data_IF_903395777032
#
_entry.id   IF_903395777032
#
_cell.length_a   1.000
_cell.length_b   1.000
_cell.length_c   1.000
_cell.angle_alpha   90.00
_cell.angle_beta   90.00
_cell.angle_gamma   90.00
#
_symmetry.space_group_name_H-M   'P 1'
#
loop_
_entity.id
_entity.type
_entity.pdbx_description
1 polymer ?
#
# COMPACT_ATOMS: atom_id res chain seq x y z
N UNK A 1 38.31 45.65 61.75
CA UNK A 1 37.56 44.84 61.48
C UNK A 1 37.20 45.22 60.04
N UNK A 2 38.30 45.19 59.09
CA UNK A 2 38.28 44.10 58.48
C UNK A 2 37.08 44.08 57.65
N UNK A 3 36.90 43.45 56.39
CA UNK A 3 38.07 43.80 54.97
C UNK A 3 37.39 44.03 53.54
N UNK A 4 38.27 45.09 52.95
CA UNK A 4 38.22 45.51 51.74
C UNK A 4 38.61 44.25 50.70
N UNK A 5 37.85 43.67 49.99
CA UNK A 5 38.19 42.80 49.13
C UNK A 5 38.23 43.30 47.52
N UNK A 6 39.17 43.98 47.23
CA UNK A 6 39.69 44.01 45.50
C UNK A 6 39.72 42.46 45.18
N UNK A 7 38.86 42.58 43.58
CA UNK A 7 38.81 41.32 42.89
C UNK A 7 38.90 42.33 41.44
N UNK A 8 40.47 41.12 41.19
CA UNK A 8 41.26 41.60 39.54
C UNK A 8 40.49 41.24 38.99
N UNK A 9 40.19 41.88 37.71
CA UNK A 9 40.21 41.50 36.04
C UNK A 9 40.86 40.38 35.44
N UNK A 10 40.14 39.62 35.41
CA UNK A 10 40.51 38.68 34.31
C UNK A 10 40.12 38.49 33.38
N UNK A 11 40.93 39.65 32.07
CA UNK A 11 40.41 38.86 30.90
C UNK A 11 40.89 37.57 30.25
N UNK A 12 40.09 37.06 30.04
CA UNK A 12 40.23 35.57 29.36
C UNK A 12 39.85 35.67 27.71
N UNK A 13 40.97 35.89 26.99
CA UNK A 13 39.99 35.99 25.24
C UNK A 13 40.38 34.56 24.81
N UNK A 14 39.66 33.94 23.94
CA UNK A 14 39.62 33.04 22.86
C UNK A 14 40.16 31.82 23.18
N UNK A 15 39.25 31.08 23.05
CA UNK A 15 39.66 30.19 21.37
C UNK A 15 38.27 28.74 21.28
N UNK A 16 37.94 29.40 20.37
CA UNK A 16 37.57 28.40 19.46
C UNK A 16 36.37 26.90 20.17
N UNK A 17 35.60 26.87 20.52
CA UNK A 17 34.17 26.34 20.32
C UNK A 17 33.77 25.80 18.69
N UNK A 18 34.57 25.42 18.12
CA UNK A 18 34.10 24.92 16.99
C UNK A 18 33.65 23.67 17.25
N UNK A 19 32.42 23.50 17.51
CA UNK A 19 31.80 22.39 17.57
C UNK A 19 31.87 22.06 16.25
N UNK A 20 32.43 21.20 15.54
CA UNK A 20 32.87 20.00 14.39
C UNK A 20 31.50 19.60 15.21
N UNK A 21 30.74 20.19 14.19
CA UNK A 21 29.28 19.37 14.01
C UNK A 21 30.73 17.87 13.13
N UNK A 22 30.96 17.08 13.99
CA UNK A 22 31.02 15.46 13.00
C UNK A 22 29.42 15.43 12.37
N UNK A 23 29.56 15.40 11.24
CA UNK A 23 28.90 14.58 10.44
C UNK A 23 30.40 13.70 10.39
N UNK A 24 29.78 12.62 11.12
CA UNK A 24 30.24 11.44 11.30
C UNK A 24 29.76 10.93 10.26
N UNK A 25 31.50 10.94 8.94
CA UNK A 25 30.97 10.50 7.15
C UNK A 25 30.52 8.85 7.71
N UNK A 26 29.69 8.48 7.20
CA UNK A 26 29.39 7.15 7.31
C UNK A 26 30.14 5.88 7.00
N UNK A 27 31.25 5.53 7.97
CA UNK A 27 31.80 4.88 8.05
C UNK A 27 32.68 4.35 6.85
N UNK A 28 34.08 4.34 6.47
CA UNK A 28 34.88 3.91 6.01
C UNK A 28 35.04 1.91 6.30
N UNK A 29 34.25 1.73 7.29
CA UNK A 29 34.38 0.46 7.90
C UNK A 29 34.22 -0.52 7.64
N UNK A 30 34.17 -0.66 6.30
CA UNK A 30 33.27 -1.75 5.37
C UNK A 30 34.88 -2.69 4.75
N UNK A 31 35.56 -1.58 4.61
CA UNK A 31 37.00 -1.99 3.56
C UNK A 31 37.59 -3.52 4.51
N UNK A 32 37.42 -4.83 3.32
CA UNK A 32 37.86 -5.52 3.29
C UNK A 32 37.06 -7.00 4.29
N UNK A 33 35.73 -6.65 4.80
CA UNK A 33 34.89 -7.40 5.13
C UNK A 33 34.56 -8.67 4.13
N UNK A 34 34.44 -9.76 4.86
CA UNK A 34 34.22 -11.21 4.31
C UNK A 34 32.68 -11.53 4.81
N UNK A 35 32.02 -12.00 3.82
CA UNK A 35 30.54 -12.36 4.04
C UNK A 35 30.49 -13.71 3.63
N UNK A 36 29.95 -14.36 5.25
CA UNK A 36 29.51 -15.99 4.82
C UNK A 36 28.06 -15.45 3.91
N UNK A 37 27.65 -17.36 4.06
CA UNK A 37 26.55 -17.57 3.58
C UNK A 37 25.52 -17.57 4.57
N UNK A 38 24.58 -16.16 4.47
CA UNK A 38 23.67 -16.55 5.29
C UNK A 38 23.51 -14.69 6.17
N UNK A 39 25.07 -14.34 5.86
CA UNK A 39 25.13 -13.11 6.80
C UNK A 39 25.04 -11.77 5.58
N UNK A 40 24.42 -10.56 6.34
CA UNK A 40 23.82 -9.69 5.80
C UNK A 40 24.77 -8.33 6.17
N UNK A 41 24.57 -7.34 5.28
CA UNK A 41 25.71 -5.91 5.43
C UNK A 41 24.43 -5.15 5.08
N UNK A 42 23.93 -4.28 5.59
CA UNK A 42 23.70 -2.73 5.55
C UNK A 42 24.64 -1.94 4.59
N UNK A 43 24.41 -0.93 3.82
CA UNK A 43 24.96 -0.08 3.06
C UNK A 43 24.07 0.99 2.39
N UNK A 44 24.54 2.24 2.26
CA UNK A 44 24.32 3.11 1.57
C UNK A 44 24.56 2.99 0.34
N UNK A 45 23.58 3.26 -0.91
CA UNK A 45 23.18 2.96 -2.37
C UNK A 45 23.51 4.69 -3.02
N UNK A 46 24.16 4.78 -3.96
CA UNK A 46 24.41 5.98 -4.85
C UNK A 46 23.71 5.36 -6.05
N UNK A 47 22.11 5.97 -6.48
CA UNK A 47 21.37 5.01 -7.56
C UNK A 47 22.48 4.86 -8.94
N UNK A 48 22.93 3.80 -9.48
CA UNK A 48 23.66 3.01 -10.48
C UNK A 48 22.24 2.60 -10.92
N UNK A 49 22.46 3.09 -12.89
CA UNK A 49 21.50 2.61 -13.72
C UNK A 49 20.85 0.88 -13.80
N UNK A 50 20.57 0.29 -13.09
CA UNK A 50 19.54 -0.86 -13.77
C UNK A 50 18.16 -0.38 -13.35
N UNK A 51 17.52 -1.41 -14.53
CA UNK A 51 16.26 -0.95 -14.24
C UNK A 51 15.29 -1.72 -12.99
N UNK A 52 14.97 -1.24 -12.58
CA UNK A 52 13.78 -1.75 -11.49
C UNK A 52 12.78 -2.69 -11.55
N UNK A 53 12.78 -3.52 -10.59
CA UNK A 53 11.85 -4.51 -10.54
C UNK A 53 10.72 -4.27 -9.93
N UNK A 54 9.61 -4.58 -10.58
CA UNK A 54 8.37 -3.36 -9.50
C UNK A 54 7.49 -4.94 -8.98
N UNK A 55 7.49 -4.30 -7.76
CA UNK A 55 6.78 -5.11 -6.88
C UNK A 55 5.48 -4.57 -6.18
N UNK A 56 4.33 -5.05 -6.80
CA UNK A 56 3.33 -4.22 -6.70
C UNK A 56 2.40 -4.67 -5.31
N UNK A 57 2.57 -4.21 -3.93
CA UNK A 57 1.79 -4.02 -3.21
C UNK A 57 0.53 -2.96 -2.98
N UNK A 58 -0.34 -3.56 -1.82
CA UNK A 58 -1.65 -2.37 -1.69
C UNK A 58 -1.19 -1.03 -1.38
N UNK A 59 0.07 -1.08 -0.71
CA UNK A 59 0.71 0.60 -0.23
C UNK A 59 1.25 1.21 -0.98
N UNK A 60 1.51 0.49 -2.43
CA UNK A 60 2.34 1.17 -3.40
C UNK A 60 3.42 -0.07 -3.91
N UNK A 61 4.02 0.67 -4.87
CA UNK A 61 5.13 -0.04 -5.59
C UNK A 61 6.59 -0.03 -4.88
N UNK A 62 6.37 -0.93 -4.52
CA UNK A 62 8.22 -1.59 -4.19
C UNK A 62 9.07 -1.48 -5.08
N UNK A 63 10.03 -0.88 -5.47
CA UNK A 63 10.99 -0.93 -6.60
C UNK A 63 12.59 -1.39 -6.32
N UNK A 64 12.47 -2.65 -6.65
CA UNK A 64 13.36 -3.71 -6.09
C UNK A 64 14.89 -3.32 -7.57
N UNK A 65 16.34 -3.26 -6.73
CA UNK A 65 17.18 -3.50 -7.52
C UNK A 65 18.23 -4.19 -7.03
N UNK A 66 19.24 -5.04 -8.31
CA UNK A 66 19.08 -6.40 -7.93
C UNK A 66 20.66 -5.96 -8.86
N UNK A 67 21.83 -6.53 -7.85
CA UNK A 67 23.18 -6.73 -8.67
C UNK A 67 23.03 -8.23 -8.72
N UNK A 68 24.46 -8.56 -10.15
CA UNK A 68 24.72 -9.95 -10.17
C UNK A 68 25.51 -10.59 -8.91
N UNK A 69 24.99 -12.18 -8.99
CA UNK A 69 25.84 -12.74 -8.23
C UNK A 69 27.13 -12.83 -8.42
N UNK A 70 28.24 -12.30 -7.43
CA UNK A 70 29.58 -12.05 -7.37
C UNK A 70 30.14 -12.11 -6.06
N UNK A 71 31.31 -13.17 -6.80
CA UNK A 71 32.70 -13.14 -5.37
C UNK A 71 32.90 -11.88 -4.59
N UNK A 72 32.77 -11.07 -5.62
CA UNK A 72 33.31 -9.41 -4.95
C UNK A 72 32.67 -7.84 -5.25
N UNK A 73 32.39 -7.49 -4.36
CA UNK A 73 32.11 -6.07 -4.45
C UNK A 73 32.57 -4.86 -4.24
N UNK A 74 33.36 -4.07 -5.24
CA UNK A 74 34.25 -2.75 -5.64
C UNK A 74 33.97 -1.88 -5.66
N UNK A 75 34.45 -0.87 -5.09
CA UNK A 75 34.27 0.18 -5.69
C UNK A 75 34.47 0.99 -7.17
N UNK A 76 34.51 0.11 -8.00
CA UNK A 76 34.54 0.28 -9.54
C UNK A 76 33.83 1.29 -10.30
N UNK A 77 32.72 1.46 -9.64
CA UNK A 77 31.70 2.31 -10.60
C UNK A 77 30.21 2.78 -9.68
N UNK A 78 29.98 3.98 -9.10
CA UNK A 78 28.85 4.42 -8.76
C UNK A 78 27.92 3.95 -7.75
N UNK A 79 29.43 3.67 -6.28
CA UNK A 79 28.75 2.72 -4.72
C UNK A 79 29.84 3.29 -3.87
N UNK A 80 29.39 4.09 -2.91
CA UNK A 80 30.31 4.37 -1.32
C UNK A 80 30.71 2.85 -1.03
N UNK A 81 31.51 1.45 -1.82
CA UNK A 81 31.87 0.74 -0.93
C UNK A 81 33.16 0.48 -0.69
N UNK A 82 33.28 -0.37 0.65
CA UNK A 82 34.47 -0.66 0.61
C UNK A 82 34.50 -2.52 0.63
N UNK A 83 35.88 -2.61 -0.16
CA UNK A 83 36.30 -4.03 -0.52
C UNK A 83 35.28 -4.88 0.00
N UNK A 84 34.26 -5.62 -0.14
CA UNK A 84 33.07 -6.63 -0.01
C UNK A 84 33.96 -7.90 -0.51
N UNK A 85 33.88 -9.23 -0.09
CA UNK A 85 33.95 -10.58 -0.58
C UNK A 85 33.38 -11.82 0.29
N UNK A 86 32.58 -12.47 -0.89
CA UNK A 86 32.22 -13.49 -0.09
C UNK A 86 33.34 -14.46 0.34
N UNK A 87 32.89 -15.31 1.48
CA UNK A 87 33.72 -16.62 2.34
C UNK A 87 33.86 -17.79 0.81
N UNK A 88 34.97 -18.47 1.02
CA UNK A 88 34.55 -19.61 0.33
C UNK A 88 33.68 -20.50 0.41
N UNK A 89 33.05 -20.52 -1.15
CA UNK A 89 31.50 -21.54 -1.49
C UNK A 89 30.18 -20.30 -0.72
N UNK A 90 30.40 -19.23 -0.79
CA UNK A 90 29.71 -18.44 -0.88
C UNK A 90 29.52 -17.29 -2.27
N UNK A 91 28.23 -16.13 -2.81
CA UNK A 91 28.62 -15.48 -3.56
C UNK A 91 27.94 -14.23 -3.05
N UNK A 92 27.76 -12.83 -3.05
CA UNK A 92 26.91 -12.04 -3.26
C UNK A 92 26.14 -11.43 -3.58
N UNK A 93 24.59 -10.83 -3.13
CA UNK A 93 23.79 -10.29 -3.57
C UNK A 93 23.67 -9.18 -3.04
N UNK A 94 23.82 -7.98 -3.74
CA UNK A 94 23.36 -6.71 -3.73
C UNK A 94 21.86 -6.42 -3.86
N UNK A 95 20.77 -5.74 -2.76
CA UNK A 95 19.60 -5.48 -3.05
C UNK A 95 19.28 -4.64 -2.92
N UNK A 96 19.43 -3.29 -3.36
CA UNK A 96 18.45 -2.05 -3.16
C UNK A 96 16.84 -1.63 -3.06
N UNK A 97 16.44 -1.17 -2.64
CA UNK A 97 14.96 -0.80 -2.48
C UNK A 97 14.17 0.24 -2.09
N UNK A 98 13.14 0.51 -2.90
CA UNK A 98 12.65 1.66 -2.61
C UNK A 98 11.15 1.65 -2.47
N UNK A 99 10.53 2.29 -1.63
CA UNK A 99 8.78 2.26 -2.01
C UNK A 99 8.58 3.48 -2.25
N UNK A 100 7.81 3.50 -3.44
CA UNK A 100 6.61 4.56 -4.06
C UNK A 100 5.83 4.38 -3.73
N UNK A 101 5.63 5.73 -2.96
CA UNK A 101 4.29 5.88 -1.67
C UNK A 101 3.28 6.05 -2.47
N UNK A 102 3.46 6.82 -3.86
CA UNK A 102 2.35 7.38 -4.83
C UNK A 102 1.49 6.19 -4.64
N UNK A 103 0.33 5.84 -3.82
CA UNK A 103 -0.59 5.50 -3.59
C UNK A 103 -1.49 4.37 -4.82
N UNK A 104 -0.52 3.81 -5.03
CA UNK A 104 -0.93 2.74 -6.59
C UNK A 104 -2.13 2.08 -6.81
N UNK A 105 -2.74 2.46 -6.03
CA UNK A 105 -4.38 1.84 -5.11
C UNK A 105 -5.01 2.50 -4.13
N UNK A 106 -5.93 2.58 -4.11
CA UNK A 106 -7.26 3.84 -3.45
C UNK A 106 -7.02 2.32 -2.23
N UNK A 107 -6.02 1.53 -0.96
CA UNK A 107 -6.13 0.96 -0.49
C UNK A 107 -6.94 0.57 0.60
N UNK A 108 -7.81 1.89 1.25
CA UNK A 108 -8.37 2.00 2.27
C UNK A 108 -9.39 2.65 1.49
N UNK A 109 -10.54 2.21 2.32
CA UNK A 109 -12.30 2.25 2.23
C UNK A 109 -12.24 3.66 2.01
N UNK A 110 -11.45 4.49 3.08
CA UNK A 110 -11.70 5.98 2.93
C UNK A 110 -10.75 6.52 1.68
N UNK A 111 -9.72 6.02 1.15
CA UNK A 111 -9.42 6.88 0.04
C UNK A 111 -9.79 6.36 -0.84
N UNK A 112 -10.32 5.07 -1.20
CA UNK A 112 -11.14 4.75 -2.46
C UNK A 112 -12.71 5.65 -2.29
N UNK A 113 -13.30 5.84 -1.24
CA UNK A 113 -14.52 6.57 -0.73
C UNK A 113 -14.35 8.04 -1.43
N UNK A 114 -13.14 8.60 -0.98
CA UNK A 114 -12.46 9.72 -1.26
C UNK A 114 -11.85 9.93 -2.35
N UNK A 115 -11.72 9.03 -3.45
CA UNK A 115 -11.46 9.38 -4.77
C UNK A 115 -12.48 9.37 -5.79
N UNK A 116 -14.01 8.57 -4.93
CA UNK A 116 -14.78 8.65 -5.51
C UNK A 116 -15.55 9.61 -5.58
N UNK A 117 -15.62 10.46 -4.28
CA UNK A 117 -15.73 11.59 -4.20
C UNK A 117 -14.89 12.55 -4.55
N UNK A 118 -15.80 13.82 -5.07
CA UNK A 118 -15.07 14.87 -6.10
C UNK A 118 -14.57 16.31 -4.62
N UNK A 119 -14.38 15.58 -3.84
CA UNK A 119 -13.72 16.31 -2.91
C UNK A 119 -11.66 16.70 -2.62
N UNK A 120 -11.59 17.70 -2.62
CA UNK A 120 -9.71 17.80 -2.92
C UNK A 120 -9.52 17.51 -1.81
N UNK A 121 -8.46 16.40 -2.38
CA UNK A 121 -7.48 15.88 -1.94
C UNK A 121 -6.53 16.33 -0.77
N UNK A 122 -6.10 17.30 -1.29
CA UNK A 122 -5.03 18.16 -0.82
C UNK A 122 -5.09 18.21 1.25
N UNK A 123 -6.09 18.46 1.50
CA UNK A 123 -6.31 18.38 3.34
C UNK A 123 -6.33 17.01 3.91
N UNK A 124 -6.24 16.19 3.23
CA UNK A 124 -6.14 14.98 3.73
C UNK A 124 -5.41 14.22 3.91
N UNK A 125 -3.83 14.06 4.16
CA UNK A 125 -2.79 13.10 3.97
C UNK A 125 -2.00 13.16 5.39
N UNK A 126 -3.10 12.35 6.39
CA UNK A 126 -1.98 12.08 7.45
C UNK A 126 -1.80 11.09 7.83
N UNK A 127 -0.69 10.33 6.76
CA UNK A 127 -0.20 9.04 7.11
C UNK A 127 0.06 8.17 8.12
N UNK A 128 -1.48 8.52 8.87
CA UNK A 128 -1.93 7.40 9.74
C UNK A 128 -1.57 6.32 9.92
N UNK A 129 -0.47 5.68 10.85
CA UNK A 129 0.52 4.74 11.14
C UNK A 129 -0.32 3.48 10.29
N UNK A 130 0.25 3.37 9.14
CA UNK A 130 0.48 1.58 8.24
C UNK A 130 1.53 1.05 9.21
N UNK A 131 0.91 0.19 9.72
CA UNK A 131 1.41 -0.97 11.02
C UNK A 131 2.01 -2.20 10.00
N UNK A 132 2.05 -1.75 8.37
CA UNK A 132 2.55 -3.10 7.34
C UNK A 132 4.26 -3.04 7.74
N UNK A 133 4.59 -3.45 8.02
CA UNK A 133 5.87 -4.43 8.16
C UNK A 133 5.49 -4.92 6.89
N UNK A 134 6.22 -4.78 6.07
CA UNK A 134 6.91 -5.69 4.95
C UNK A 134 7.81 -6.35 5.44
N UNK A 135 7.82 -7.68 5.23
CA UNK A 135 9.08 -8.07 5.98
C UNK A 135 9.50 -9.01 4.28
N UNK A 136 10.74 -8.63 4.28
CA UNK A 136 12.08 -8.90 3.38
C UNK A 136 12.58 -10.21 3.84
N UNK A 137 12.94 -11.17 2.50
CA UNK A 137 14.03 -12.25 3.02
C UNK A 137 14.45 -12.71 2.01
N UNK A 138 15.79 -13.18 1.91
CA UNK A 138 16.04 -13.73 0.35
C UNK A 138 16.23 -15.08 1.12
N UNK A 139 15.64 -16.19 0.25
CA UNK A 139 15.57 -17.60 0.19
C UNK A 139 16.22 -18.40 -0.71
N UNK A 140 17.24 -18.91 -0.35
CA UNK A 140 18.51 -19.58 -1.12
C UNK A 140 18.90 -21.08 -0.43
N UNK A 141 18.98 -22.29 -1.08
CA UNK A 141 19.15 -23.74 -0.60
C UNK A 141 18.23 -23.77 0.65
N UNK A 142 17.28 -23.77 0.48
CA UNK A 142 16.54 -23.82 1.87
C UNK A 142 16.54 -22.88 2.84
N UNK A 143 17.37 -22.13 2.97
CA UNK A 143 17.68 -20.83 3.63
C UNK A 143 17.31 -19.95 3.97
N UNK A 144 16.29 -19.24 4.35
CA UNK A 144 15.72 -18.18 4.67
C UNK A 144 16.32 -17.01 5.61
N UNK A 145 16.78 -15.94 5.00
CA UNK A 145 17.92 -15.17 5.60
C UNK A 145 16.90 -13.52 5.04
N UNK A 146 16.70 -13.03 6.63
CA UNK A 146 15.73 -11.86 6.77
C UNK A 146 16.71 -10.88 6.71
N UNK A 147 15.91 -9.94 5.80
CA UNK A 147 16.57 -8.32 5.59
C UNK A 147 15.96 -7.50 6.41
N UNK A 148 16.42 -6.67 6.71
CA UNK A 148 15.56 -5.44 7.23
C UNK A 148 14.55 -5.26 6.58
N UNK A 149 13.33 -4.94 7.47
CA UNK A 149 11.86 -5.16 7.51
C UNK A 149 11.80 -3.42 6.81
N UNK A 150 11.03 -2.69 5.96
CA UNK A 150 10.49 -1.73 5.55
C UNK A 150 10.27 -0.86 6.79
N UNK A 151 10.58 -0.55 7.84
CA UNK A 151 10.09 0.31 8.93
C UNK A 151 10.32 2.01 8.43
N UNK A 152 9.33 2.65 8.26
CA UNK A 152 8.97 3.98 7.99
C UNK A 152 10.75 4.86 6.73
N UNK A 153 9.62 5.20 5.87
CA UNK A 153 10.59 5.73 5.08
C UNK A 153 11.40 6.93 5.61
N UNK A 154 12.62 7.00 6.10
CA UNK A 154 13.50 7.84 6.21
C UNK A 154 14.17 8.09 4.70
N UNK A 155 14.04 9.10 4.46
CA UNK A 155 14.46 9.79 2.69
C UNK A 155 15.97 9.43 2.18
N UNK A 156 16.51 7.46 2.08
CA UNK A 156 17.45 7.12 1.70
C UNK A 156 17.10 5.50 0.60
N UNK A 157 17.54 5.26 -0.30
CA UNK A 157 17.13 3.98 -0.40
C UNK A 157 18.35 2.97 0.21
N UNK A 158 17.42 2.22 1.02
CA UNK A 158 18.65 1.29 1.64
C UNK A 158 19.35 0.06 1.02
N UNK A 159 20.40 -0.44 1.16
CA UNK A 159 20.80 -1.37 0.12
C UNK A 159 21.52 -2.47 1.31
N UNK A 160 21.00 -3.73 0.72
CA UNK A 160 21.32 -4.66 1.87
C UNK A 160 22.85 -5.63 0.47
N UNK A 161 24.03 -6.04 1.42
CA UNK A 161 24.48 -7.08 0.28
C UNK A 161 24.48 -8.59 1.84
N UNK A 162 23.73 -9.17 0.57
CA UNK A 162 23.54 -11.03 1.29
C UNK A 162 24.46 -11.51 0.39
N UNK A 163 25.14 -12.46 1.87
CA UNK A 163 25.82 -13.63 1.34
C UNK A 163 24.93 -15.03 0.74
N UNK A 164 24.81 -15.95 0.27
CA UNK A 164 24.27 -16.71 -0.49
C UNK A 164 25.09 -18.19 -0.62
N UNK A 165 24.92 -19.22 -0.85
CA UNK A 165 25.36 -20.47 -1.16
C UNK A 165 25.71 -20.68 -2.98
N UNK A 166 26.65 -20.30 -3.00
CA UNK A 166 27.75 -20.51 -4.58
C UNK A 166 26.53 -21.48 -5.36
N UNK A 167 26.35 -21.29 -6.48
CA UNK A 167 25.94 -21.63 -7.52
C UNK A 167 23.99 -22.00 -7.26
N UNK A 168 24.03 -21.37 -6.00
CA UNK A 168 22.40 -21.05 -5.39
C UNK A 168 21.53 -20.16 -6.29
N UNK A 169 20.26 -20.29 -6.67
CA UNK A 169 19.40 -19.82 -7.66
C UNK A 169 18.44 -18.65 -6.63
N UNK A 170 18.91 -17.47 -6.12
CA UNK A 170 17.64 -16.85 -5.20
C UNK A 170 16.95 -16.54 -5.32
N UNK A 171 16.16 -15.94 -4.26
CA UNK A 171 14.76 -15.76 -4.35
C UNK A 171 14.79 -14.21 -3.45
N UNK A 172 13.92 -13.48 -3.81
CA UNK A 172 13.83 -12.27 -2.89
C UNK A 172 12.08 -12.02 -2.22
N UNK A 173 11.63 -12.71 -1.29
CA UNK A 173 10.67 -12.96 -0.70
C UNK A 173 10.11 -11.40 -0.37
N UNK A 174 8.94 -11.02 -0.61
CA UNK A 174 8.00 -9.84 -0.22
C UNK A 174 6.66 -10.08 0.44
N UNK A 175 6.52 -10.18 1.63
CA UNK A 175 5.25 -10.48 2.25
C UNK A 175 4.91 -9.12 2.68
N UNK A 176 3.97 -9.07 2.70
CA UNK A 176 2.15 -7.98 2.84
C UNK A 176 0.81 -8.59 3.43
N UNK A 177 0.79 -8.46 4.64
CA UNK A 177 -0.46 -8.94 5.40
C UNK A 177 -0.46 -10.38 5.45
N UNK A 178 0.47 -11.31 5.33
CA UNK A 178 0.42 -12.66 5.17
C UNK A 178 0.76 -13.44 4.17
N UNK A 179 0.94 -12.39 3.15
CA UNK A 179 0.59 -12.82 1.65
C UNK A 179 2.10 -12.49 1.02
N UNK A 180 2.71 -13.36 0.54
CA UNK A 180 4.40 -13.31 -0.11
C UNK A 180 4.02 -13.86 -1.63
N UNK A 181 4.71 -12.69 -1.89
CA UNK A 181 5.33 -12.67 -3.69
C UNK A 181 6.64 -12.61 -3.12
N UNK A 182 6.96 -13.35 -4.64
CA UNK A 182 8.37 -14.26 -4.75
C UNK A 182 9.64 -13.42 -5.97
N UNK A 183 10.70 -12.86 -6.12
CA UNK A 183 11.46 -12.20 -7.11
C UNK A 183 12.32 -13.72 -7.46
N UNK A 184 12.31 -13.63 -8.60
CA UNK A 184 13.67 -14.76 -8.73
C UNK A 184 14.94 -13.87 -9.16
N UNK A 185 15.63 -13.64 -8.49
CA UNK A 185 17.25 -12.64 -8.64
C UNK A 185 17.31 -12.75 -9.86
N UNK A 186 17.56 -13.85 -10.58
CA UNK A 186 18.42 -14.13 -11.82
C UNK A 186 17.32 -13.40 -13.03
N UNK A 187 16.40 -13.68 -12.98
CA UNK A 187 15.40 -12.71 -13.98
C UNK A 187 14.50 -12.13 -13.63
N UNK A 188 14.08 -11.73 -12.55
CA UNK A 188 13.53 -10.50 -11.96
C UNK A 188 11.79 -10.69 -12.40
N UNK A 189 11.57 -11.92 -12.71
CA UNK A 189 10.36 -12.14 -12.72
C UNK A 189 9.95 -12.38 -10.88
N UNK A 190 8.78 -12.06 -11.11
CA UNK A 190 7.79 -11.82 -9.71
C UNK A 190 6.51 -12.68 -9.87
N UNK A 191 6.21 -13.85 -8.88
CA UNK A 191 5.38 -15.21 -8.34
C UNK A 191 4.63 -13.43 -7.25
N UNK A 192 3.46 -13.18 -7.98
CA UNK A 192 2.87 -12.54 -7.36
C UNK A 192 1.40 -13.10 -6.49
N UNK A 193 1.33 -14.57 -7.10
CA UNK A 193 0.15 -14.52 -6.02
C UNK A 193 -1.19 -14.01 -6.24
N UNK A 194 -1.71 -13.82 -4.94
CA UNK A 194 -3.19 -12.99 -4.80
C UNK A 194 -2.84 -11.83 -5.54
N UNK A 195 -1.93 -10.29 -5.02
CA UNK A 195 -1.75 -9.61 -5.37
C UNK A 195 -1.07 -9.24 -6.65
N UNK A 196 -1.32 -10.35 -7.64
CA UNK A 196 -1.34 -10.40 -9.44
C UNK A 196 -2.19 -9.15 -9.61
N UNK A 197 -3.66 -9.10 -9.35
CA UNK A 197 -4.40 -7.94 -10.09
C UNK A 197 -3.52 -6.64 -10.03
N UNK A 198 -2.83 -6.52 -9.07
CA UNK A 198 -2.69 -5.12 -8.33
C UNK A 198 -2.07 -4.48 -9.79
N UNK A 199 -0.80 -5.12 -10.31
CA UNK A 199 0.03 -5.23 -11.56
C UNK A 199 -1.00 -4.46 -13.10
N UNK A 200 -1.90 -5.58 -12.79
CA UNK A 200 -2.67 -4.90 -13.90
C UNK A 200 -3.53 -3.02 -13.22
N UNK A 201 -3.90 -2.72 -12.28
CA UNK A 201 -4.72 -1.74 -11.88
C UNK A 201 -3.41 -0.56 -12.02
N UNK A 202 -2.50 -0.82 -11.65
CA UNK A 202 -1.04 0.22 -11.62
C UNK A 202 -1.04 0.90 -13.37
N UNK A 203 -1.30 -0.68 -14.41
CA UNK A 203 -1.36 -0.01 -15.62
C UNK A 203 -2.41 0.78 -16.01
N UNK A 204 -3.18 0.96 -15.25
CA UNK A 204 -4.29 1.13 -15.87
C UNK A 204 -4.70 2.64 -15.58
N UNK A 205 -4.05 3.06 -14.73
CA UNK A 205 -3.65 4.65 -14.66
C UNK A 205 -3.10 5.35 -15.38
N UNK A 206 -4.39 6.43 -15.87
CA UNK A 206 -3.58 7.42 -16.66
C UNK A 206 -2.86 7.97 -16.39
N UNK A 207 -1.32 7.99 -17.71
CA UNK A 207 -0.59 8.47 -17.47
C UNK A 207 -0.59 10.03 -17.10
N UNK A 208 -0.08 10.98 -15.59
CA UNK A 208 -0.10 12.08 -15.42
C UNK A 208 -1.40 12.38 -14.82
N UNK A 209 -1.64 11.65 -14.30
CA UNK A 209 -3.49 11.83 -13.21
C UNK A 209 -3.18 11.19 -12.14
N UNK A 210 -3.54 12.31 -10.75
CA UNK A 210 -3.62 11.13 -9.76
C UNK A 210 -4.96 10.28 -9.38
N UNK A 211 -5.71 10.63 -10.83
CA UNK A 211 -6.97 9.93 -10.72
C UNK A 211 -7.10 8.59 -11.58
N UNK A 212 -7.98 7.45 -10.17
CA UNK A 212 -8.42 6.45 -10.85
C UNK A 212 -9.89 6.57 -11.86
N UNK A 213 -9.89 5.91 -12.94
CA UNK A 213 -11.33 5.70 -13.61
C UNK A 213 -11.97 4.82 -13.24
N UNK A 214 -12.92 5.47 -12.17
CA UNK A 214 -13.84 4.70 -11.89
C UNK A 214 -15.49 4.48 -12.49
N UNK A 215 -15.88 3.53 -12.14
CA UNK A 215 -17.14 3.28 -13.13
C UNK A 215 -18.09 4.40 -12.95
N UNK A 216 -18.73 4.89 -14.36
CA UNK A 216 -19.91 6.11 -13.92
C UNK A 216 -20.97 5.47 -12.95
N UNK A 217 -21.27 6.42 -12.13
CA UNK A 217 -22.25 6.00 -11.54
C UNK A 217 -23.66 5.92 -11.96
N UNK A 218 -24.47 4.90 -11.71
CA UNK A 218 -25.86 3.90 -11.87
C UNK A 218 -26.72 4.41 -10.82
N UNK A 219 -27.59 5.09 -11.47
CA UNK A 219 -28.90 5.34 -10.82
C UNK A 219 -30.02 4.16 -10.84
N UNK A 220 -30.25 3.90 -9.66
CA UNK A 220 -31.21 2.85 -9.25
C UNK A 220 -32.87 3.37 -10.15
N UNK A 221 -33.18 2.59 -10.92
CA UNK A 221 -34.59 2.50 -12.16
C UNK A 221 -35.54 2.35 -11.35
N UNK A 222 -36.19 3.44 -11.65
CA UNK A 222 -37.83 3.41 -11.18
C UNK A 222 -39.06 2.63 -12.04
N UNK A 223 -38.52 1.91 -12.95
CA UNK A 223 -39.26 0.90 -13.74
C UNK A 223 -40.60 0.52 -12.60
N UNK A 224 -41.81 0.44 -12.91
CA UNK A 224 -42.81 -0.27 -12.09
C UNK A 224 -43.01 0.13 -10.53
N UNK A 225 -42.57 1.01 -10.48
CA UNK A 225 -43.32 1.46 -8.98
C UNK A 225 -44.30 2.84 -8.98
N UNK A 226 -45.38 2.75 -8.56
CA UNK A 226 -46.40 3.66 -8.66
C UNK A 226 -45.99 4.75 -8.40
N UNK A 227 -46.56 6.19 -8.98
CA UNK A 227 -45.97 7.48 -8.89
C UNK A 227 -45.86 8.16 -7.87
N UNK A 228 -46.76 7.76 -6.83
CA UNK A 228 -46.88 8.32 -5.33
C UNK A 228 -45.59 8.41 -4.34
N UNK A 229 -44.97 6.95 -4.62
CA UNK A 229 -43.56 7.20 -4.36
C UNK A 229 -42.25 7.87 -4.43
N UNK A 230 -42.35 8.30 -5.49
CA UNK A 230 -41.99 9.55 -6.35
C UNK A 230 -40.85 10.51 -5.24
N UNK A 231 -41.72 10.51 -4.56
CA UNK A 231 -41.54 12.30 -3.84
C UNK A 231 -40.83 11.62 -2.47
N UNK A 232 -39.33 11.13 -2.84
CA UNK A 232 -38.29 11.27 -1.72
C UNK A 232 -36.98 9.78 -2.16
N UNK A 233 -37.42 8.98 -2.32
CA UNK A 233 -36.78 7.33 -2.63
C UNK A 233 -35.32 7.70 -3.99
N UNK A 234 -34.80 8.07 -4.22
CA UNK A 234 -33.49 7.89 -4.79
C UNK A 234 -32.15 6.75 -4.13
N UNK A 235 -31.97 6.18 -4.65
CA UNK A 235 -30.92 4.71 -4.88
C UNK A 235 -29.86 5.11 -6.16
N UNK A 236 -29.09 4.96 -5.73
CA UNK A 236 -27.91 4.97 -6.58
C UNK A 236 -26.52 3.89 -6.40
N UNK A 237 -25.82 3.21 -7.04
CA UNK A 237 -24.35 2.75 -6.01
C UNK A 237 -23.71 4.01 -7.34
N UNK A 238 -22.91 4.95 -6.25
CA UNK A 238 -22.41 5.57 -6.33
C UNK A 238 -21.19 5.43 -7.30
N UNK A 239 -20.00 4.65 -6.95
CA UNK A 239 -19.03 3.49 -8.32
C UNK A 239 -18.76 2.21 -7.52
N UNK A 240 -18.43 1.29 -8.50
CA UNK A 240 -18.01 -0.11 -8.21
C UNK A 240 -16.68 -0.05 -8.25
N UNK A 241 -15.91 -0.46 -7.01
CA UNK A 241 -14.42 -0.79 -7.65
C UNK A 241 -14.32 -2.08 -7.04
N UNK A 242 -13.45 -2.41 -7.88
CA UNK A 242 -12.59 -3.99 -8.00
C UNK A 242 -11.21 -4.29 -7.13
N UNK A 243 -11.11 -4.26 -5.57
CA UNK A 243 -9.81 -4.98 -5.04
C UNK A 243 -9.26 -5.98 -4.75
N UNK A 244 -8.22 -6.46 -4.82
CA UNK A 244 -7.51 -7.65 -4.37
C UNK A 244 -7.72 -7.54 -2.76
N UNK A 245 -6.96 -6.39 -1.98
CA UNK A 245 -7.07 -6.09 -0.80
C UNK A 245 -7.68 -4.75 -0.63
N UNK A 246 -8.14 -5.03 1.03
CA UNK A 246 -9.31 -4.09 1.25
C UNK A 246 -8.57 -4.13 2.82
N UNK A 247 -7.70 -2.85 3.40
CA UNK A 247 -7.23 -2.58 4.30
C UNK A 247 -8.60 -3.17 5.98
N UNK A 248 -7.82 -3.75 6.79
CA UNK A 248 -8.99 -4.23 7.83
C UNK A 248 -9.76 -5.12 7.53
N UNK A 249 -9.82 -6.12 6.14
CA UNK A 249 -10.15 -6.96 5.63
C UNK A 249 -9.11 -8.21 5.22
N UNK A 250 -8.31 -7.37 4.79
CA UNK A 250 -7.11 -8.34 4.34
C UNK A 250 -7.28 -8.69 2.68
N UNK A 251 -6.53 -9.47 2.25
CA UNK A 251 -6.54 -10.22 0.53
C UNK A 251 -7.97 -11.06 0.67
N UNK A 252 -8.49 -10.57 -0.71
CA UNK A 252 -9.44 -11.56 -1.28
C UNK A 252 -8.93 -12.96 -1.11
N UNK A 253 -9.88 -13.77 -1.82
CA UNK A 253 -9.50 -15.21 -2.20
C UNK A 253 -8.91 -15.15 -3.56
N UNK A 254 -8.01 -16.01 -4.23
CA UNK A 254 -7.90 -15.80 -5.56
C UNK A 254 -8.89 -15.74 -6.64
N UNK A 255 -9.71 -16.61 -6.65
CA UNK A 255 -10.16 -16.34 -7.09
C UNK A 255 -11.74 -15.23 -7.20
N UNK A 256 -12.04 -14.12 -6.32
CA UNK A 256 -12.48 -13.12 -5.80
C UNK A 256 -12.06 -11.87 -5.89
N UNK A 257 -12.63 -10.83 -5.72
CA UNK A 257 -12.06 -9.59 -5.22
C UNK A 257 -13.23 -8.94 -3.96
N UNK A 258 -12.33 -8.06 -3.58
CA UNK A 258 -14.04 -7.27 -3.09
C UNK A 258 -14.28 -6.33 -3.96
N UNK A 259 -15.98 -5.82 -3.55
CA UNK A 259 -16.72 -4.97 -4.40
C UNK A 259 -16.73 -3.83 -3.19
N UNK A 260 -16.32 -2.87 -3.88
CA UNK A 260 -17.11 -1.83 -2.64
C UNK A 260 -17.92 -0.96 -3.33
N UNK A 261 -19.09 -1.13 -2.45
CA UNK A 261 -20.37 0.06 -3.22
C UNK A 261 -20.52 1.25 -2.54
N UNK A 262 -20.53 2.22 -2.86
CA UNK A 262 -21.02 3.31 -1.66
C UNK A 262 -22.62 3.67 -2.03
N UNK A 263 -23.11 3.21 -0.98
CA UNK A 263 -24.92 3.75 -1.31
C UNK A 263 -25.22 4.74 -0.43
N UNK A 264 -25.79 5.72 -1.30
CA UNK A 264 -26.83 6.83 -1.39
C UNK A 264 -28.19 6.72 -1.48
N UNK A 265 -28.68 6.53 -0.59
CA UNK A 265 -30.51 6.28 -0.29
C UNK A 265 -30.58 7.98 -0.10
N UNK A 266 -31.28 8.77 -0.88
CA UNK A 266 -32.56 10.16 -0.10
C UNK A 266 -33.94 9.50 -0.18
N UNK A 267 -34.14 10.77 1.04
CA UNK A 267 -35.44 10.31 1.06
C UNK A 267 -35.99 11.62 1.58
N UNK A 268 -37.39 11.53 1.01
CA UNK A 268 -37.65 13.47 1.08
C UNK A 268 -36.80 14.80 1.21
N UNK A 269 -35.32 14.09 0.15
CA UNK A 269 -34.59 15.25 -0.09
C UNK A 269 -33.81 15.15 0.99
N UNK A 270 -34.02 14.27 2.07
CA UNK A 270 -32.73 14.20 3.02
C UNK A 270 -31.90 12.96 2.41
N UNK A 271 -30.24 13.26 2.83
CA UNK A 271 -29.46 11.96 1.96
C UNK A 271 -29.39 11.17 3.31
N UNK A 272 -29.31 10.04 3.19
CA UNK A 272 -29.14 9.09 4.26
C UNK A 272 -28.20 7.90 4.19
N UNK A 273 -27.64 7.43 4.60
CA UNK A 273 -26.00 6.35 4.82
C UNK A 273 -26.96 4.84 5.04
N UNK A 274 -27.00 3.99 3.82
CA UNK A 274 -27.50 3.14 3.44
C UNK A 274 -28.10 1.89 4.52
N UNK A 275 -26.67 1.69 5.50
CA UNK A 275 -26.60 0.63 6.19
C UNK A 275 -26.45 0.67 7.35
N UNK A 276 -26.76 1.80 7.68
CA UNK A 276 -27.18 2.85 9.23
C UNK A 276 -28.69 2.94 9.81
N UNK A 277 -29.49 2.82 8.23
CA UNK A 277 -30.54 2.50 8.47
C UNK A 277 -31.28 1.37 9.06
N UNK A 278 -31.98 1.27 10.46
CA UNK A 278 -32.76 -0.13 11.04
C UNK A 278 -33.62 -0.43 9.69
N UNK A 279 -33.91 -1.57 9.30
CA UNK A 279 -34.72 -2.55 8.68
C UNK A 279 -34.29 -2.60 7.11
N UNK A 280 -33.01 -2.05 6.73
CA UNK A 280 -32.76 -2.40 5.36
C UNK A 280 -31.66 -3.34 5.46
N UNK A 281 -32.20 -4.15 4.02
CA UNK A 281 -30.88 -5.47 3.99
C UNK A 281 -30.67 -5.30 2.37
N UNK A 282 -29.26 -5.25 2.63
CA UNK A 282 -28.62 -5.13 1.07
C UNK A 282 -27.85 -6.15 0.74
N UNK A 283 -28.00 -6.82 -0.41
CA UNK A 283 -27.63 -7.61 -1.04
C UNK A 283 -27.13 -7.48 -2.62
N UNK A 284 -26.00 -8.10 -3.08
CA UNK A 284 -25.22 -8.31 -4.23
C UNK A 284 -25.71 -9.86 -4.76
N UNK A 285 -26.49 -10.25 -5.71
CA UNK A 285 -26.07 -11.60 -6.37
C UNK A 285 -25.11 -12.30 -6.93
N UNK A 286 -24.95 -13.37 -6.32
CA UNK A 286 -23.42 -13.84 -6.26
C UNK A 286 -22.49 -13.70 -5.82
N UNK A 287 -22.64 -12.89 -4.71
CA UNK A 287 -21.55 -12.04 -4.02
C UNK A 287 -21.64 -12.23 -2.43
N UNK A 288 -20.45 -12.34 -1.79
CA UNK A 288 -20.60 -12.54 -0.38
C UNK A 288 -20.40 -10.95 0.71
N UNK A 289 -21.96 -10.67 1.66
CA UNK A 289 -21.49 -9.23 2.22
C UNK A 289 -20.33 -9.79 3.03
N UNK A 290 -19.63 -8.67 3.62
CA UNK A 290 -18.26 -8.85 4.24
C UNK A 290 -18.82 -8.02 5.44
N UNK A 291 -18.63 -6.55 4.99
CA UNK A 291 -18.49 -5.75 6.37
C UNK A 291 -19.35 -4.44 5.49
N UNK A 292 -19.69 -4.14 6.60
CA UNK A 292 -20.59 -2.52 6.06
C UNK A 292 -19.50 -1.47 7.46
N UNK A 293 -18.91 -0.51 6.56
CA UNK A 293 -18.22 0.63 7.05
C UNK A 293 -19.07 2.00 6.91
N UNK A 294 -19.04 2.79 8.03
CA UNK A 294 -20.02 3.58 8.50
C UNK A 294 -18.75 4.65 8.23
N UNK A 295 -19.45 5.99 7.67
CA UNK A 295 -18.37 6.79 7.42
C UNK A 295 -19.14 8.08 7.79
N UNK A 296 -20.25 8.53 8.46
CA UNK A 296 -20.28 9.59 8.74
C UNK A 296 -21.62 10.21 7.90
N UNK A 297 -21.54 10.01 6.31
CA UNK A 297 -22.18 10.32 5.27
C UNK A 297 -22.68 10.20 4.58
N UNK A 298 -22.75 8.68 4.92
CA UNK A 298 -22.62 7.55 3.92
C UNK A 298 -22.24 5.76 4.39
N UNK A 299 -22.85 4.91 4.35
CA UNK A 299 -22.43 3.71 4.31
C UNK A 299 -21.55 2.96 3.11
N UNK A 300 -20.33 2.36 3.37
CA UNK A 300 -19.92 1.32 2.62
C UNK A 300 -19.74 0.34 2.42
N UNK A 301 -20.69 -1.03 1.88
CA UNK A 301 -20.78 -1.97 1.72
C UNK A 301 -19.65 -2.88 0.81
N UNK A 302 -19.07 -3.69 1.19
CA UNK A 302 -17.98 -4.36 1.14
C UNK A 302 -18.10 -5.98 0.87
N UNK A 303 -18.21 -5.90 -0.56
CA UNK A 303 -19.01 -7.76 -0.87
C UNK A 303 -17.96 -8.65 -1.52
N UNK A 304 -17.43 -9.66 -1.28
CA UNK A 304 -16.38 -10.77 -2.01
C UNK A 304 -17.68 -11.12 -3.28
N UNK A 305 -16.78 -11.31 -4.40
CA UNK A 305 -17.33 -11.69 -5.94
C UNK A 305 -16.22 -11.91 -6.66
N UNK A 306 -16.92 -12.72 -7.93
CA UNK A 306 -15.89 -13.04 -8.81
C UNK A 306 -15.85 -11.74 -9.77
N UNK A 307 -14.66 -11.59 -10.50
CA UNK A 307 -13.92 -10.99 -10.74
C UNK A 307 -14.84 -10.11 -11.80
N UNK A 308 -15.56 -9.44 -12.57
CA UNK A 308 -15.77 -8.86 -13.53
C UNK A 308 -17.11 -9.58 -14.39
N UNK A 309 -17.87 -9.99 -12.81
CA UNK A 309 -19.47 -10.45 -13.64
C UNK A 309 -20.41 -9.41 -13.38
N UNK A 310 -21.66 -9.53 -13.88
CA UNK A 310 -22.60 -8.61 -13.78
C UNK A 310 -23.48 -8.98 -12.07
N UNK A 311 -23.41 -7.78 -11.45
CA UNK A 311 -24.20 -8.25 -10.29
C UNK A 311 -25.72 -7.68 -9.90
N UNK A 312 -26.45 -8.01 -9.36
CA UNK A 312 -27.77 -7.62 -9.23
C UNK A 312 -27.67 -6.95 -7.89
N UNK A 313 -27.47 -5.85 -7.29
CA UNK A 313 -27.36 -5.16 -6.02
C UNK A 313 -29.27 -5.04 -6.01
N UNK A 314 -29.87 -5.84 -4.88
CA UNK A 314 -31.26 -5.78 -4.40
C UNK A 314 -31.04 -4.99 -2.60
N UNK A 315 -31.94 -3.96 -2.69
CA UNK A 315 -32.17 -3.13 -1.15
C UNK A 315 -33.57 -3.36 -1.04
N UNK A 316 -33.76 -4.18 -0.04
CA UNK A 316 -35.10 -4.17 0.44
C UNK A 316 -35.12 -3.90 1.83
N UNK A 317 -36.00 -3.79 2.25
CA UNK A 317 -36.86 -2.80 4.09
C UNK A 317 -37.54 -1.87 4.51
N UNK A 318 -38.05 -1.86 5.23
CA UNK A 318 -38.94 -1.13 5.77
C UNK A 318 -38.47 -0.19 6.65
N UNK A 319 -38.88 1.10 6.25
CA UNK A 319 -38.78 2.45 6.64
C UNK A 319 -39.24 2.48 7.71
N UNK A 320 -39.08 4.06 8.71
CA UNK A 320 -39.60 3.71 9.96
C UNK A 320 -40.97 4.15 9.72
N UNK A 321 -41.85 3.67 10.45
CA UNK A 321 -43.44 4.36 10.18
C UNK A 321 -43.81 5.54 10.85
N UNK A 322 -42.48 6.42 10.65
CA UNK A 322 -43.22 7.46 11.09
C UNK A 322 -43.16 8.26 9.73
N UNK A 323 -41.81 7.95 9.08
CA UNK A 323 -41.96 8.13 7.40
C UNK A 323 -43.23 7.67 6.45
N UNK A 324 -43.84 6.59 6.76
CA UNK A 324 -44.63 5.57 6.40
C UNK A 324 -44.37 4.19 6.30
N UNK A 325 -45.28 3.29 6.27
CA UNK A 325 -44.88 1.71 6.12
C UNK A 325 -44.53 1.70 4.65
N UNK A 326 -43.65 1.81 4.42
CA UNK A 326 -43.05 1.27 2.64
C UNK A 326 -41.56 0.65 2.82
N UNK A 327 -41.97 -0.59 2.04
CA UNK A 327 -41.26 -1.38 1.86
C UNK A 327 -40.57 -1.03 -0.15
N UNK A 328 -39.36 -0.87 0.49
CA UNK A 328 -38.35 -1.07 -0.67
C UNK A 328 -37.95 -2.17 -1.28
N UNK A 329 -38.23 -2.31 -2.68
CA UNK A 329 -37.48 -3.29 -3.12
C UNK A 329 -37.36 -2.83 -4.65
N UNK A 330 -36.05 -2.76 -4.81
CA UNK A 330 -34.97 -2.06 -5.57
C UNK A 330 -33.96 -3.36 -6.21
N UNK A 331 -33.77 -2.91 -7.62
CA UNK A 331 -33.11 -3.53 -8.17
C UNK A 331 -31.97 -3.11 -8.90
N UNK A 332 -30.76 -3.09 -8.59
CA UNK A 332 -29.63 -2.50 -9.43
C UNK A 332 -28.82 -3.52 -10.42
N UNK A 333 -28.56 -3.19 -11.66
CA UNK A 333 -27.60 -3.83 -12.19
C UNK A 333 -25.95 -3.51 -12.13
N UNK A 334 -25.44 -3.44 -10.81
CA UNK A 334 -24.29 -3.38 -10.37
C UNK A 334 -23.09 -4.26 -11.77
N UNK A 335 -22.58 -3.45 -12.66
CA UNK A 335 -21.53 -3.48 -13.61
C UNK A 335 -20.30 -3.81 -12.98
N UNK A 336 -19.82 -4.61 -12.39
CA UNK A 336 -18.23 -4.77 -11.78
C UNK A 336 -17.58 -4.62 -13.06
N UNK A 337 -17.10 -3.18 -13.34
CA UNK A 337 -16.33 -2.71 -14.47
C UNK A 337 -14.55 -2.79 -14.07
N UNK A 338 -13.59 -3.85 -14.56
CA UNK A 338 -12.23 -3.43 -14.29
C UNK A 338 -12.25 -1.90 -14.61
N UNK A 339 -11.66 -1.82 -13.55
CA UNK A 339 -10.55 -0.60 -13.37
C UNK A 339 -9.87 -0.01 -15.02
N UNK A 340 -10.45 0.85 -15.94
CA UNK A 340 -9.71 1.05 -17.15
C UNK A 340 -8.73 2.02 -17.05
#
# INVERSE_FOLDING_TARGET
MNARATFAVALTVLLATATAGCGEEPAKDFAGKTLAAGETLNMTWDAGARRPISVYLPIGVLRLRLDEQTDYLDDGSEHTFADVRAEDGAELVGIAWDLDDVSAYPIDVDEALMAMSMVDQSDFVTQGDLPAVIDLAVDADDRRIDVPALTKMEDGSDYVVVGVPEGSTPTFEVTFDGETQVVDLATGQVTAGRAAPLASLAQDRPPGTDQWRYSERTTCSNEGQPELIEVGFACGAGQALELPYVRGIGWAETTNRYVLLDLGLSVAGARHAAAGMPGLAVTLDGAKAMKTIDYGSGDTLVFSAAPNSHHKLRIKGTLDPSVGDATIDKELNVETWRLR
#
